data_IF_368501155105
#
_entry.id   IF_368501155105
#
_cell.length_a   1.000
_cell.length_b   1.000
_cell.length_c   1.000
_cell.angle_alpha   90.00
_cell.angle_beta   90.00
_cell.angle_gamma   90.00
#
_symmetry.space_group_name_H-M   'P 1'
#
loop_
_entity.id
_entity.type
_entity.pdbx_description
1 polymer ?
#
# COMPACT_ATOMS: atom_id res chain seq x y z
N UNK A 1 -7.97 -3.07 24.08
CA UNK A 1 -9.16 -2.68 23.52
C UNK A 1 -9.45 -1.79 23.26
N UNK A 2 -10.15 -2.14 21.28
CA UNK A 2 -10.18 -0.55 20.85
C UNK A 2 -11.18 0.38 21.51
N UNK A 3 -11.00 1.97 21.62
CA UNK A 3 -11.95 3.44 21.55
C UNK A 3 -12.78 2.98 20.62
N UNK A 4 -14.06 3.87 20.67
CA UNK A 4 -14.23 4.33 20.00
C UNK A 4 -13.86 5.67 18.75
N UNK A 5 -12.93 6.03 19.15
CA UNK A 5 -12.05 6.84 18.88
C UNK A 5 -10.83 6.66 18.08
N UNK A 6 -10.50 5.14 18.69
CA UNK A 6 -9.42 4.53 17.86
C UNK A 6 -10.20 4.02 16.31
N UNK A 7 -11.50 3.74 16.53
CA UNK A 7 -11.99 3.01 15.54
C UNK A 7 -12.08 4.10 14.41
N UNK A 8 -12.42 5.47 15.01
CA UNK A 8 -12.96 6.43 14.48
C UNK A 8 -11.74 7.07 13.36
N UNK A 9 -10.51 6.81 13.97
CA UNK A 9 -9.11 7.44 13.41
C UNK A 9 -8.83 6.53 13.08
N UNK A 10 -8.67 5.11 12.81
CA UNK A 10 -8.52 4.27 12.07
C UNK A 10 -9.43 4.09 10.77
N UNK A 11 -10.70 4.56 10.67
CA UNK A 11 -11.33 4.30 9.27
C UNK A 11 -11.02 5.92 8.64
N UNK A 12 -10.71 7.18 9.32
CA UNK A 12 -10.26 8.43 8.38
C UNK A 12 -8.62 7.96 7.97
N UNK A 13 -7.84 7.55 8.69
CA UNK A 13 -6.74 6.69 8.16
C UNK A 13 -6.73 5.93 6.71
N UNK A 14 -7.66 5.26 6.86
CA UNK A 14 -8.24 4.03 5.87
C UNK A 14 -8.43 4.93 4.72
N UNK A 15 -9.49 5.58 4.92
CA UNK A 15 -10.38 6.69 3.99
C UNK A 15 -9.44 7.37 3.17
N UNK A 16 -8.54 8.32 3.98
CA UNK A 16 -7.17 8.80 3.18
C UNK A 16 -6.23 7.77 2.14
N UNK A 17 -5.93 6.45 3.32
CA UNK A 17 -4.92 5.60 1.99
C UNK A 17 -5.58 5.09 1.11
N UNK A 18 -7.08 5.14 0.85
CA UNK A 18 -7.59 4.64 -0.13
C UNK A 18 -7.79 5.58 -1.19
N UNK A 19 -7.86 7.14 -0.77
CA UNK A 19 -8.24 8.04 -1.99
C UNK A 19 -6.55 8.49 -2.12
N UNK A 20 -5.80 8.16 -1.60
CA UNK A 20 -4.26 8.47 -2.31
C UNK A 20 -4.07 7.37 -3.29
N UNK A 21 -4.49 6.24 -2.81
CA UNK A 21 -4.00 4.70 -3.54
C UNK A 21 -4.63 4.98 -5.00
N UNK A 22 -6.06 5.37 -4.57
CA UNK A 22 -6.73 5.86 -6.15
C UNK A 22 -6.35 6.66 -7.07
N UNK A 23 -5.75 8.03 -6.59
CA UNK A 23 -5.22 8.93 -7.16
C UNK A 23 -3.84 8.40 -7.72
N UNK A 24 -2.85 7.30 -6.63
CA UNK A 24 -1.73 7.46 -7.64
C UNK A 24 -1.95 6.52 -8.34
N UNK A 25 -2.80 5.42 -8.17
CA UNK A 25 -2.90 4.39 -9.39
C UNK A 25 -3.66 4.56 -10.86
N UNK A 26 -4.40 5.91 -10.73
CA UNK A 26 -5.40 6.98 -11.93
C UNK A 26 -3.92 7.43 -11.97
N UNK A 27 -3.14 7.98 -12.04
CA UNK A 27 -1.95 8.80 -12.47
C UNK A 27 -0.57 7.45 -12.56
N UNK A 28 -0.47 7.07 -12.50
CA UNK A 28 0.30 5.80 -12.78
C UNK A 28 -0.41 5.01 -14.39
N UNK A 29 -1.53 5.01 -13.95
CA UNK A 29 -2.31 4.98 -15.76
C UNK A 29 -2.36 5.75 -17.36
N UNK A 30 -1.72 6.89 -16.65
CA UNK A 30 -1.69 8.27 -17.43
C UNK A 30 -0.23 8.03 -18.25
N UNK A 31 0.44 6.98 -17.74
CA UNK A 31 1.37 6.78 -18.63
C UNK A 31 3.28 7.75 -18.04
N UNK A 32 2.65 8.39 -17.57
CA UNK A 32 3.74 9.31 -17.17
C UNK A 32 5.13 8.60 -15.94
N UNK A 33 4.64 7.53 -15.61
CA UNK A 33 6.00 7.13 -14.72
C UNK A 33 6.58 6.13 -15.36
N UNK A 34 7.69 5.79 -15.19
CA UNK A 34 8.48 4.46 -15.36
C UNK A 34 8.01 3.52 -14.71
N UNK A 35 6.96 2.58 -14.83
CA UNK A 35 6.47 1.41 -14.49
C UNK A 35 7.69 0.46 -14.04
N UNK A 36 8.77 0.53 -14.54
CA UNK A 36 9.83 -0.87 -13.96
C UNK A 36 10.44 0.14 -12.61
N UNK A 37 10.87 0.82 -12.75
CA UNK A 37 10.97 1.57 -11.39
C UNK A 37 10.60 2.15 -10.69
N UNK A 38 9.23 2.01 -10.37
CA UNK A 38 7.76 1.55 -9.57
C UNK A 38 7.76 1.09 -8.91
N UNK A 39 7.22 0.00 -9.55
CA UNK A 39 7.40 -1.41 -9.18
C UNK A 39 8.86 -1.76 -8.43
N UNK A 40 9.69 -1.54 -8.43
CA UNK A 40 10.92 -2.05 -8.07
C UNK A 40 10.99 -1.24 -6.48
N UNK A 41 10.92 -0.15 -6.28
CA UNK A 41 10.35 0.90 -5.36
C UNK A 41 8.88 0.80 -4.46
N UNK A 42 8.10 -0.04 -5.29
CA UNK A 42 7.12 -0.21 -4.59
C UNK A 42 6.90 -1.65 -4.14
N UNK A 43 7.73 -2.78 -4.71
CA UNK A 43 8.28 -3.80 -3.51
C UNK A 43 9.07 -3.24 -2.32
N UNK A 44 10.02 -2.61 -2.68
CA UNK A 44 10.75 -2.61 -1.28
C UNK A 44 10.07 -1.56 -0.11
N UNK A 45 9.12 -0.62 -0.34
CA UNK A 45 8.07 -0.52 0.40
C UNK A 45 7.09 -1.48 0.94
N UNK A 46 7.07 -2.02 -0.01
CA UNK A 46 5.97 -3.24 0.67
C UNK A 46 6.81 -4.05 1.82
N UNK A 47 7.71 -4.59 1.13
CA UNK A 47 8.19 -5.41 2.05
C UNK A 47 9.42 -4.50 3.78
N UNK A 48 9.42 -3.24 3.63
CA UNK A 48 9.74 -2.48 4.95
C UNK A 48 8.68 -2.76 5.64
N UNK A 49 7.21 -2.31 4.59
CA UNK A 49 5.73 -2.38 5.54
C UNK A 49 6.02 -3.60 6.65
N UNK A 50 5.89 -4.70 5.60
CA UNK A 50 5.58 -6.72 6.07
C UNK A 50 6.66 -6.51 7.05
N UNK A 51 7.46 -6.21 6.87
CA UNK A 51 8.98 -6.31 7.73
C UNK A 51 8.50 -5.65 9.41
N UNK A 52 8.11 -4.57 9.32
CA UNK A 52 7.24 -3.43 10.26
C UNK A 52 6.22 -4.13 10.97
N UNK A 53 5.42 -4.25 10.29
CA UNK A 53 4.26 -4.92 11.00
C UNK A 53 4.80 -6.45 11.58
N UNK A 54 5.34 -7.58 11.37
CA UNK A 54 5.76 -8.78 11.62
C UNK A 54 6.87 -8.50 12.84
N UNK A 55 7.40 -7.44 13.08
CA UNK A 55 8.36 -6.90 13.94
C UNK A 55 7.60 -6.48 14.91
N UNK A 56 6.20 -5.88 14.73
CA UNK A 56 5.31 -5.56 16.03
C UNK A 56 4.89 -6.37 16.21
N UNK A 57 4.14 -7.55 15.29
CA UNK A 57 3.65 -8.66 15.81
C UNK A 57 3.70 -9.65 16.49
N UNK A 58 5.56 -9.90 16.75
CA UNK A 58 6.19 -10.56 16.77
C UNK A 58 7.02 -10.05 18.37
N UNK A 59 7.03 -8.62 18.53
CA UNK A 59 7.56 -7.89 19.85
C UNK A 59 6.28 -7.56 20.88
N UNK A 60 5.07 -7.49 20.55
CA UNK A 60 3.64 -7.75 20.96
C UNK A 60 3.79 -6.92 22.14
N UNK A 61 4.20 -5.74 22.35
CA UNK A 61 4.08 -5.02 23.64
C UNK A 61 2.75 -3.94 23.79
N UNK A 62 1.59 -5.23 23.13
CA UNK A 62 0.49 -4.81 23.96
C UNK A 62 -0.69 -3.38 23.32
N UNK A 63 0.28 -3.16 22.32
CA UNK A 63 -0.94 -2.00 22.05
C UNK A 63 -0.94 -2.68 20.36
N UNK A 64 -2.68 -3.01 20.30
CA UNK A 64 -3.15 -3.57 18.49
C UNK A 64 -3.32 -2.47 18.14
N UNK A 65 -3.53 -0.99 18.24
CA UNK A 65 -3.77 -0.10 17.74
C UNK A 65 -2.71 0.45 16.67
N UNK A 66 -1.72 0.20 16.72
CA UNK A 66 -0.29 0.40 16.12
C UNK A 66 -0.15 -1.15 15.35
N UNK A 67 -0.55 -2.22 15.81
CA UNK A 67 -0.47 -3.18 14.77
C UNK A 67 -1.76 -3.17 13.48
N UNK A 68 -2.81 -2.42 13.71
CA UNK A 68 -3.83 -2.34 12.74
C UNK A 68 -3.61 -1.04 12.19
N UNK A 69 -2.69 0.19 12.25
CA UNK A 69 -2.37 1.24 11.83
C UNK A 69 -1.26 0.05 10.34
N UNK A 70 -0.19 -0.08 10.97
CA UNK A 70 0.71 -1.27 10.26
C UNK A 70 0.20 -2.21 9.01
N UNK A 71 -1.04 -2.84 9.36
CA UNK A 71 -1.29 -3.48 8.56
C UNK A 71 -2.38 -2.74 7.32
N UNK A 72 -2.83 -2.02 8.01
CA UNK A 72 -3.60 -0.75 6.95
C UNK A 72 -2.26 0.25 5.90
N UNK A 73 -1.44 0.42 6.37
CA UNK A 73 -0.19 0.54 5.56
C UNK A 73 0.47 -0.84 4.71
N UNK A 74 0.71 -1.54 5.31
CA UNK A 74 1.32 -2.90 4.23
C UNK A 74 0.19 -3.14 3.18
N UNK A 75 -1.16 -2.82 3.12
CA UNK A 75 -2.20 -3.12 2.09
C UNK A 75 -1.77 -2.39 1.16
N UNK A 76 -1.82 -0.87 1.89
CA UNK A 76 -2.16 0.27 0.85
C UNK A 76 -0.33 -0.27 0.18
N UNK A 77 0.56 -0.22 0.47
CA UNK A 77 2.25 -0.33 -0.23
C UNK A 77 2.01 -0.95 -1.29
N UNK A 78 1.28 -2.80 -0.54
CA UNK A 78 0.88 -3.98 -1.69
C UNK A 78 -0.15 -3.42 -2.68
N UNK A 79 -0.96 -2.59 -2.44
CA UNK A 79 -1.73 -2.35 -3.60
C UNK A 79 -1.18 -1.33 -4.50
N UNK A 80 -0.07 -0.37 -4.27
CA UNK A 80 0.42 0.41 -5.20
C UNK A 80 1.25 -0.34 -5.91
N UNK A 81 2.05 -1.59 -5.28
CA UNK A 81 3.09 -2.19 -5.92
C UNK A 81 2.43 -3.41 -6.99
N UNK A 82 1.25 -4.17 -6.14
CA UNK A 82 0.55 -4.95 -7.39
C UNK A 82 -0.38 -3.81 -8.48
N UNK A 83 -0.72 -2.75 -8.40
CA UNK A 83 -1.29 -2.25 -9.32
C UNK A 83 -0.15 -1.88 -10.70
N UNK A 84 1.25 -1.48 -10.30
CA UNK A 84 1.96 -1.16 -11.32
C UNK A 84 2.63 -2.52 -12.22
N UNK A 85 2.47 -3.72 -11.81
CA UNK A 85 2.50 -4.83 -11.97
C UNK A 85 1.68 -5.06 -13.18
N UNK A 86 0.18 -4.91 -12.66
CA UNK A 86 -0.68 -5.05 -13.65
C UNK A 86 -0.75 -4.59 -14.57
N UNK A 87 -0.47 -2.96 -14.27
CA UNK A 87 -0.33 -2.26 -15.51
C UNK A 87 0.93 -2.19 -16.51
N UNK A 88 2.08 -2.66 -15.96
CA UNK A 88 3.25 -3.06 -16.72
C UNK A 88 2.50 -4.51 -17.39
N UNK A 89 2.07 -5.45 -16.62
CA UNK A 89 1.77 -6.75 -17.58
C UNK A 89 0.86 -5.87 -18.64
N UNK A 90 -0.43 -5.10 -18.72
CA UNK A 90 -1.24 -4.71 -19.70
C UNK A 90 -0.35 -3.91 -20.43
N UNK A 91 0.50 -3.09 -20.91
CA UNK A 91 1.35 -2.57 -21.21
C UNK A 91 2.12 -3.11 -22.45
N UNK A 92 2.94 -4.43 -21.59
CA UNK A 92 3.50 -5.47 -22.31
C UNK A 92 2.81 -6.10 -23.48
N UNK A 93 1.37 -6.30 -23.04
CA UNK A 93 0.20 -7.10 -23.77
C UNK A 93 -0.35 -6.11 -24.61
N UNK A 94 -0.46 -5.14 -25.01
CA UNK A 94 -1.41 -3.56 -25.85
C UNK A 94 -0.29 -4.34 -27.19
N UNK A 95 -0.60 -3.51 -28.02
CA UNK A 95 -0.61 -3.76 -29.78
C UNK A 95 1.05 -2.98 -29.35
N UNK A 96 2.06 -3.92 -29.69
CA UNK A 96 3.13 -2.47 -30.39
C UNK A 96 2.97 -1.96 -31.21
N UNK A 97 2.84 -0.50 -30.88
CA UNK A 97 2.82 0.47 -32.13
C UNK A 97 4.41 0.56 -32.43
#
# INVERSE_FOLDING_TARGET
MFSREDWIGSLIFLLILGIVAFWNLRKMSSGTYDLKALRKRGLMWTEVAVALFLLQLLLRKGDDRFLLILGMVVLFAASQWLGAIYLEHKENKGPKK
#
